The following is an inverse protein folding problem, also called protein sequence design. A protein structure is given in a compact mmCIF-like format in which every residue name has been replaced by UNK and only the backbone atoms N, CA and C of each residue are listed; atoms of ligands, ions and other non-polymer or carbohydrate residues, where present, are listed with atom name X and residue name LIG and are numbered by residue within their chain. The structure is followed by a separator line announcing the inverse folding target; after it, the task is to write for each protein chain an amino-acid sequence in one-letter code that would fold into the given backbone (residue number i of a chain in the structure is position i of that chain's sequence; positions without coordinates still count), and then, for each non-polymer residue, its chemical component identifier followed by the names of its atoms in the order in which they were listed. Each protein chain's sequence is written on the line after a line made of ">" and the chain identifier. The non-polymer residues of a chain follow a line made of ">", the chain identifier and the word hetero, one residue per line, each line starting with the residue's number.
data_IF_402198957328
#
_entry.id   IF_402198957328
#
_cell.length_a   1.000
_cell.length_b   1.000
_cell.length_c   1.000
_cell.angle_alpha   90.00
_cell.angle_beta   90.00
_cell.angle_gamma   90.00
#
_symmetry.space_group_name_H-M   'P 1'
#
loop_
_entity.id
_entity.type
_entity.pdbx_description
1 polymer ?
#
# COMPACT_ATOMS: atom_id res chain seq x y z
N UNK A 1 -35.34 21.91 -2.76
CA UNK A 1 -34.90 20.29 -2.63
C UNK A 1 -34.02 20.12 -3.83
N UNK A 2 -32.79 19.60 -3.63
CA UNK A 2 -32.36 18.65 -4.96
C UNK A 2 -33.02 17.34 -4.86
N UNK A 3 -33.67 17.04 -6.25
CA UNK A 3 -34.31 15.65 -5.88
C UNK A 3 -33.33 14.37 -5.77
N UNK A 4 -33.41 13.53 -4.99
CA UNK A 4 -32.65 12.22 -4.04
C UNK A 4 -31.82 11.52 -5.49
N UNK A 5 -32.50 11.71 -7.16
CA UNK A 5 -31.74 11.18 -8.13
C UNK A 5 -31.03 12.24 -8.64
N UNK A 6 -30.71 13.62 -8.39
CA UNK A 6 -29.50 14.31 -8.81
C UNK A 6 -27.90 13.71 -7.97
N UNK A 7 -29.19 13.75 -6.22
CA UNK A 7 -27.86 13.05 -5.28
C UNK A 7 -27.09 12.07 -5.99
N UNK A 8 -27.80 11.16 -6.51
CA UNK A 8 -27.75 9.62 -6.86
C UNK A 8 -26.49 9.50 -8.35
N UNK A 9 -27.09 10.35 -8.84
CA UNK A 9 -26.45 10.51 -10.30
C UNK A 9 -24.71 11.27 -9.67
N UNK A 10 -24.96 12.58 -9.15
CA UNK A 10 -23.77 12.79 -8.93
C UNK A 10 -22.78 11.97 -8.14
N UNK A 11 -23.29 10.80 -7.45
CA UNK A 11 -22.42 10.13 -6.56
C UNK A 11 -21.80 8.85 -7.64
N UNK A 12 -22.68 8.51 -8.28
CA UNK A 12 -22.44 7.65 -9.49
C UNK A 12 -21.31 7.81 -10.49
N UNK A 13 -21.21 9.61 -11.07
CA UNK A 13 -20.62 10.33 -11.72
C UNK A 13 -19.29 10.14 -10.67
N UNK A 14 -19.26 10.94 -9.61
CA UNK A 14 -18.07 10.89 -8.93
C UNK A 14 -17.28 9.50 -8.83
N UNK A 15 -18.01 8.38 -8.52
CA UNK A 15 -17.62 7.15 -8.52
C UNK A 15 -17.20 6.38 -9.93
N UNK A 16 -17.53 6.42 -11.25
CA UNK A 16 -16.88 6.25 -11.93
C UNK A 16 -15.57 7.39 -12.40
N UNK A 17 -15.84 8.55 -12.29
CA UNK A 17 -14.39 9.09 -12.05
C UNK A 17 -13.51 8.83 -11.24
N UNK A 18 -13.69 8.66 -10.39
CA UNK A 18 -12.40 8.23 -8.96
C UNK A 18 -11.90 6.73 -9.77
N UNK A 19 -13.14 5.72 -9.81
CA UNK A 19 -12.50 4.20 -10.57
C UNK A 19 -12.32 4.59 -11.92
N UNK A 20 -12.08 5.60 -12.57
CA UNK A 20 -11.36 5.54 -14.19
C UNK A 20 -10.14 6.57 -13.66
N UNK A 21 -9.53 7.17 -12.99
CA UNK A 21 -8.74 7.79 -12.29
C UNK A 21 -7.77 6.73 -11.05
N UNK A 22 -8.37 5.71 -10.69
CA UNK A 22 -7.68 5.02 -9.90
C UNK A 22 -7.39 3.83 -10.71
N UNK A 23 -7.54 3.40 -12.46
CA UNK A 23 -7.42 2.70 -13.51
C UNK A 23 -5.93 3.50 -13.98
N UNK A 24 -5.94 4.58 -14.02
CA UNK A 24 -4.81 5.10 -14.78
C UNK A 24 -3.74 5.39 -14.23
N UNK A 25 -3.71 5.66 -12.52
CA UNK A 25 -2.62 6.30 -11.45
C UNK A 25 -1.85 5.46 -10.52
N UNK A 26 -2.96 4.10 -10.37
CA UNK A 26 -2.84 3.52 -9.26
C UNK A 26 -3.30 3.69 -7.22
N UNK A 27 -3.59 3.10 -6.91
CA UNK A 27 -4.71 3.65 -5.45
C UNK A 27 -3.72 4.49 -4.43
N UNK A 28 -2.38 3.64 -4.66
CA UNK A 28 -1.76 4.34 -3.47
C UNK A 28 -0.77 5.86 -4.08
N UNK A 29 -0.69 6.29 -5.37
CA UNK A 29 -0.33 7.52 -5.43
C UNK A 29 -0.95 8.45 -5.34
N UNK A 30 -2.28 7.98 -5.73
CA UNK A 30 -3.59 9.21 -5.24
C UNK A 30 -3.42 9.80 -3.58
N UNK A 31 -3.71 8.38 -2.75
CA UNK A 31 -3.89 8.61 -1.43
C UNK A 31 -2.68 9.54 -0.66
N UNK A 32 -1.24 8.98 -1.31
CA UNK A 32 -0.04 9.18 -0.08
C UNK A 32 -0.22 10.29 0.03
N UNK A 33 -0.23 11.65 -0.22
CA UNK A 33 -0.47 13.11 0.18
C UNK A 33 -1.07 13.16 1.25
N UNK A 34 -2.49 12.60 0.54
CA UNK A 34 -3.54 12.76 1.76
C UNK A 34 -3.87 12.17 3.04
N UNK A 35 -3.46 10.97 2.71
CA UNK A 35 -3.73 10.21 4.04
C UNK A 35 -2.69 10.51 4.84
N UNK A 36 -1.26 10.02 4.16
CA UNK A 36 -0.14 10.58 5.73
C UNK A 36 -0.71 11.49 6.64
N UNK A 37 -1.42 12.99 5.82
CA UNK A 37 -1.82 13.97 6.88
C UNK A 37 -2.93 13.82 7.82
N UNK A 38 -3.97 12.80 6.97
CA UNK A 38 -5.00 12.60 7.68
C UNK A 38 -4.87 11.55 9.07
N UNK A 39 -3.99 10.61 8.86
CA UNK A 39 -3.38 9.29 9.46
C UNK A 39 -2.35 9.86 10.80
N UNK A 40 -1.20 11.12 10.25
CA UNK A 40 -0.78 11.31 11.28
C UNK A 40 -1.50 12.48 12.80
N UNK A 41 -2.95 12.84 12.09
CA UNK A 41 -3.81 13.50 12.71
C UNK A 41 -4.38 13.13 13.65
N UNK A 42 -4.85 11.51 13.47
CA UNK A 42 -5.76 10.75 14.41
C UNK A 42 -4.83 9.90 14.90
N UNK A 43 -3.74 9.57 14.38
CA UNK A 43 -2.66 8.93 15.45
C UNK A 43 -1.96 10.08 16.64
N UNK A 44 -2.97 9.44 17.80
CA UNK A 44 -2.05 9.78 18.95
C UNK A 44 -1.63 8.67 19.44
N UNK A 45 -0.08 9.25 19.09
CA UNK A 45 1.38 8.02 19.85
C UNK A 45 0.92 6.61 19.95
N UNK A 46 1.92 5.59 20.26
CA UNK A 46 3.11 5.78 19.28
C UNK A 46 2.82 4.37 18.49
N UNK A 47 3.12 4.16 17.19
CA UNK A 47 3.04 3.01 15.81
C UNK A 47 3.95 2.35 15.93
N UNK A 48 4.67 1.97 16.86
CA UNK A 48 6.24 1.00 17.24
C UNK A 48 5.27 -0.27 18.14
N UNK A 49 4.80 -0.08 18.93
CA UNK A 49 4.01 -1.63 19.65
C UNK A 49 3.38 -2.09 19.17
N UNK A 50 2.34 -1.81 17.97
CA UNK A 50 1.64 -2.67 17.23
C UNK A 50 2.09 -3.14 15.85
N UNK A 51 3.19 -2.55 15.25
CA UNK A 51 3.96 -2.86 14.65
C UNK A 51 5.05 -4.17 15.01
N UNK A 52 5.56 -4.23 15.79
CA UNK A 52 5.61 -5.20 16.62
C UNK A 52 5.10 -6.51 16.47
N UNK A 53 4.09 -6.28 16.81
CA UNK A 53 3.00 -7.78 17.27
C UNK A 53 2.93 -8.23 15.88
N UNK A 54 2.73 -7.75 14.85
CA UNK A 54 2.08 -7.59 13.48
C UNK A 54 3.59 -8.98 12.96
N UNK A 55 4.69 -8.58 13.28
CA UNK A 55 6.31 -9.33 12.74
C UNK A 55 5.70 -10.70 13.61
N UNK A 56 5.73 -10.69 15.21
CA UNK A 56 5.56 -11.77 16.42
C UNK A 56 4.33 -12.54 15.71
N UNK A 57 3.44 -11.97 15.33
CA UNK A 57 2.38 -13.05 14.61
C UNK A 57 2.44 -13.52 13.62
N UNK A 58 3.55 -13.37 12.11
CA UNK A 58 3.17 -13.81 11.23
C UNK A 58 4.78 -14.25 10.36
N UNK A 59 5.63 -13.98 12.16
CA UNK A 59 7.26 -14.44 11.83
C UNK A 59 7.68 -13.51 10.87
N UNK A 60 7.05 -12.06 10.49
CA UNK A 60 7.77 -10.94 8.89
C UNK A 60 8.96 -10.19 9.64
N UNK A 61 9.41 -9.98 8.91
CA UNK A 61 10.51 -8.39 9.50
C UNK A 61 9.85 -7.36 8.30
N UNK A 62 8.55 -6.60 9.35
CA UNK A 62 8.15 -5.32 8.36
C UNK A 62 8.28 -4.45 9.42
N UNK A 63 8.57 -4.38 10.61
CA UNK A 63 8.44 -3.64 11.65
C UNK A 63 9.41 -2.64 11.70
N UNK A 64 10.94 -2.88 11.72
CA UNK A 64 12.27 -2.31 11.80
C UNK A 64 12.52 -1.56 11.34
N UNK A 65 11.99 0.09 11.35
CA UNK A 65 12.58 1.13 10.44
C UNK A 65 13.68 1.12 9.69
N UNK A 66 14.07 1.71 8.38
CA UNK A 66 15.63 1.62 8.26
C UNK A 66 15.76 2.93 7.35
N UNK A 67 17.15 3.29 8.03
CA UNK A 67 17.47 5.27 8.16
C UNK A 67 17.48 4.94 6.54
N UNK A 68 17.95 5.97 5.85
CA UNK A 68 17.65 6.29 4.15
C UNK A 68 19.36 6.11 3.88
N UNK A 69 20.39 6.48 5.06
CA UNK A 69 21.84 6.38 4.54
C UNK A 69 21.95 4.45 4.79
N UNK A 70 21.22 4.16 5.25
CA UNK A 70 21.49 2.42 5.42
C UNK A 70 20.75 1.62 4.39
N UNK A 71 20.45 2.18 3.53
CA UNK A 71 19.36 1.53 1.85
C UNK A 71 20.37 1.66 1.05
N UNK A 72 20.66 0.49 0.47
CA UNK A 72 21.97 0.27 -0.83
C UNK A 72 20.87 1.32 -2.53
N UNK A 73 20.63 2.63 -2.12
CA UNK A 73 20.15 3.30 -3.29
C UNK A 73 20.88 4.65 -3.57
N UNK A 74 21.74 4.65 -4.93
CA UNK A 74 22.17 6.09 -5.28
C UNK A 74 22.17 7.27 -4.68
N UNK A 75 23.32 8.06 -4.29
CA UNK A 75 23.13 9.06 -3.71
C UNK A 75 22.10 10.28 -4.66
N UNK A 76 21.93 10.19 -5.95
CA UNK A 76 21.05 11.01 -6.41
C UNK A 76 19.48 11.26 -6.31
N UNK A 77 19.33 9.79 -5.50
CA UNK A 77 18.04 9.33 -6.15
C UNK A 77 17.56 9.20 -4.37
N UNK A 78 18.40 9.13 -3.06
CA UNK A 78 18.22 9.37 -2.15
C UNK A 78 18.01 10.97 -1.36
N UNK A 79 18.03 11.89 -2.32
CA UNK A 79 17.50 13.45 -1.65
C UNK A 79 16.06 13.48 -1.60
N UNK A 80 15.47 12.25 -2.96
CA UNK A 80 14.03 11.87 -2.72
C UNK A 80 13.23 10.95 -1.83
N UNK A 81 14.06 9.87 -1.72
CA UNK A 81 14.00 8.81 -0.83
C UNK A 81 13.20 9.23 0.69
N UNK A 82 12.25 8.51 1.18
CA UNK A 82 11.82 8.73 2.80
C UNK A 82 12.36 7.36 3.04
N UNK A 83 12.46 7.77 4.78
CA UNK A 83 13.09 7.14 5.71
C UNK A 83 11.35 5.88 5.45
N UNK A 84 12.21 4.34 5.20
CA UNK A 84 10.67 3.49 5.69
C UNK A 84 10.46 3.32 6.82
N UNK A 85 9.39 3.04 6.52
CA UNK A 85 8.01 3.14 7.85
C UNK A 85 6.62 2.28 7.72
N UNK A 86 6.65 1.49 8.21
CA UNK A 86 5.45 0.07 8.45
C UNK A 86 4.01 0.91 8.17
N UNK A 87 3.68 0.35 7.57
CA UNK A 87 2.05 1.20 7.90
C UNK A 87 1.61 0.34 9.01
N UNK A 88 0.80 1.05 9.61
CA UNK A 88 -0.46 0.61 10.91
C UNK A 88 -1.56 0.07 10.27
N UNK A 89 -1.84 -1.60 10.50
CA UNK A 89 -2.56 -2.73 10.27
C UNK A 89 -4.13 -1.79 10.17
N UNK A 90 -4.47 -1.19 11.31
CA UNK A 90 -5.37 -0.77 11.16
C UNK A 90 -5.74 0.46 10.61
N UNK A 91 -4.97 1.15 10.43
CA UNK A 91 -5.34 2.45 9.52
C UNK A 91 -5.30 1.81 8.09
N UNK A 92 -4.18 0.99 7.31
CA UNK A 92 -4.51 0.35 6.24
C UNK A 92 -6.25 -0.37 6.05
N UNK A 93 -6.46 -0.46 7.04
CA UNK A 93 -7.96 -1.48 6.84
C UNK A 93 -8.80 -0.11 6.83
N UNK A 94 -8.86 0.75 7.48
CA UNK A 94 -9.66 1.79 7.45
C UNK A 94 -9.78 2.87 5.98
N UNK A 95 -8.20 2.60 5.56
CA UNK A 95 -8.04 3.42 4.38
C UNK A 95 -9.12 2.45 3.21
N UNK A 96 -8.21 0.85 3.30
CA UNK A 96 -9.09 0.18 2.07
C UNK A 96 -10.90 0.47 2.53
N UNK A 97 -11.39 0.17 3.37
CA UNK A 97 -12.70 0.14 3.85
C UNK A 97 -13.29 1.35 3.34
N UNK A 98 -12.79 2.79 3.23
CA UNK A 98 -13.23 3.94 2.43
C UNK A 98 -13.23 4.04 0.56
N UNK A 99 -12.71 3.41 0.30
CA UNK A 99 -12.82 3.10 -1.04
C UNK A 99 -13.91 2.69 -1.80
N UNK A 100 -14.89 3.43 -2.53
CA UNK A 100 -16.10 2.83 -3.47
C UNK A 100 -15.39 2.11 -4.14
N UNK A 101 -14.64 0.82 -4.14
CA UNK A 101 -14.59 0.07 -5.21
C UNK A 101 -14.84 -1.63 -4.94
N UNK A 102 -15.10 -2.14 -6.08
CA UNK A 102 -15.23 -3.70 -5.73
C UNK A 102 -13.83 -4.15 -5.81
N UNK A 103 -12.71 -4.66 -5.28
CA UNK A 103 -11.74 -4.94 -5.08
C UNK A 103 -11.12 -5.99 -6.48
N UNK A 104 -12.04 -7.06 -6.36
CA UNK A 104 -11.31 -8.48 -7.72
C UNK A 104 -11.45 -7.52 -9.10
N UNK A 105 -11.86 -6.64 -9.49
CA UNK A 105 -12.05 -5.84 -10.67
C UNK A 105 -10.29 -5.24 -10.90
N UNK A 106 -9.69 -5.23 -9.56
CA UNK A 106 -8.41 -4.15 -9.39
C UNK A 106 -7.01 -5.15 -9.21
N UNK A 107 -6.08 -4.79 -9.80
CA UNK A 107 -4.73 -4.92 -9.16
C UNK A 107 -4.65 -3.94 -8.21
N UNK A 108 -3.70 -3.88 -6.93
CA UNK A 108 -3.29 -3.09 -5.84
C UNK A 108 -1.87 -2.96 -6.46
N UNK A 109 -1.75 -1.47 -6.59
CA UNK A 109 0.15 -1.64 -6.79
C UNK A 109 0.34 0.07 -5.57
N UNK A 110 2.00 -0.96 -4.98
CA UNK A 110 2.36 -0.15 -3.66
C UNK A 110 4.05 0.30 -4.49
N UNK A 111 3.96 1.86 -4.52
CA UNK A 111 5.42 1.97 -5.19
C UNK A 111 5.73 2.77 -4.16
N UNK A 112 7.17 2.23 -4.22
CA UNK A 112 8.27 2.76 -2.82
C UNK A 112 8.02 1.20 -1.31
N UNK A 113 7.39 -0.07 -2.02
CA UNK A 113 6.69 -1.34 -1.37
C UNK A 113 7.71 -1.67 0.10
N UNK A 114 8.39 -0.67 -0.06
CA UNK A 114 9.85 -1.13 1.15
C UNK A 114 9.77 -2.68 1.54
N UNK A 115 9.83 -2.63 2.84
CA UNK A 115 9.55 -4.45 3.23
C UNK A 115 8.26 -5.24 3.29
N UNK A 116 7.03 -4.38 2.42
CA UNK A 116 6.06 -5.27 1.65
C UNK A 116 4.55 -5.44 2.72
N UNK A 117 5.06 -4.66 3.98
CA UNK A 117 3.48 -5.20 4.73
C UNK A 117 2.82 -4.41 4.03
N UNK A 118 2.49 -3.37 3.87
CA UNK A 118 0.85 -2.79 2.98
C UNK A 118 0.96 -4.24 2.06
N UNK A 119 1.94 -4.60 1.34
CA UNK A 119 1.26 -5.97 0.28
C UNK A 119 0.46 -6.92 0.88
N UNK A 120 1.25 -7.30 2.53
CA UNK A 120 0.40 -8.37 2.96
C UNK A 120 -1.01 -8.01 3.81
N UNK A 121 -0.96 -6.47 4.01
CA UNK A 121 -2.42 -6.05 4.61
C UNK A 121 -3.18 -6.05 3.45
N UNK A 122 -2.70 -5.66 2.01
CA UNK A 122 -4.03 -5.90 0.75
C UNK A 122 -3.98 -7.41 0.54
N UNK A 123 -3.61 -8.20 0.70
CA UNK A 123 -3.59 -9.77 0.57
C UNK A 123 -5.11 -10.37 1.35
N UNK A 124 -5.67 -9.01 2.33
CA UNK A 124 -7.08 -9.75 3.05
C UNK A 124 -8.45 -9.37 2.20
N UNK A 125 -7.69 -8.68 1.13
CA UNK A 125 -9.04 -7.82 0.18
C UNK A 125 -8.96 -9.01 -1.04
N UNK A 126 -9.56 -9.04 -1.73
CA UNK A 126 -10.15 -10.02 -2.41
C UNK A 126 -9.26 -9.01 -3.86
N UNK A 127 -8.39 -8.77 -3.90
CA UNK A 127 -7.34 -8.63 -5.64
C UNK A 127 -7.02 -9.23 -6.44
N UNK A 128 -7.31 -8.93 -8.00
CA UNK A 128 -6.99 -9.36 -8.65
C UNK A 128 -5.35 -10.01 -8.59
N UNK A 129 -4.27 -9.00 -8.55
CA UNK A 129 -3.21 -9.08 -8.00
C UNK A 129 -2.98 -8.26 -6.91
N UNK A 130 -1.37 -8.20 -6.22
CA UNK A 130 -0.55 -7.23 -5.45
C UNK A 130 0.27 -7.01 -6.10
N UNK A 131 1.18 -5.73 -6.22
CA UNK A 131 2.60 -5.54 -6.79
C UNK A 131 3.00 -4.60 -6.00
N UNK A 132 4.45 -4.95 -5.64
CA UNK A 132 5.04 -4.30 -4.80
C UNK A 132 6.28 -3.45 -5.55
N UNK A 133 6.61 -2.53 -6.00
CA UNK A 133 7.78 -1.93 -6.50
C UNK A 133 8.97 -1.16 -5.26
N UNK A 134 9.92 -1.85 -5.50
CA UNK A 134 11.18 -1.12 -4.69
C UNK A 134 11.76 -0.76 -5.39
N UNK A 135 12.67 0.29 -4.71
CA UNK A 135 13.98 0.84 -5.18
C UNK A 135 15.18 0.07 -4.93
N UNK A 136 15.47 -0.17 -3.84
CA UNK A 136 16.11 -0.84 -2.67
C UNK A 136 16.08 -2.01 -2.71
N UNK A 137 17.22 -2.91 -3.61
CA UNK A 137 17.36 -4.82 -3.95
C UNK A 137 17.68 -5.23 -2.28
N UNK A 138 18.16 -4.37 -0.95
CA UNK A 138 18.05 -4.64 -0.30
C UNK A 138 16.17 -5.26 0.28
N UNK A 139 15.75 -4.05 0.32
CA UNK A 139 14.29 -3.94 1.00
C UNK A 139 13.70 -4.69 0.40
N UNK A 140 13.73 -4.99 -1.28
CA UNK A 140 13.07 -6.15 -2.25
C UNK A 140 13.27 -7.32 -1.75
N UNK A 141 14.12 -8.07 -1.28
CA UNK A 141 15.09 -9.52 -0.91
C UNK A 141 14.00 -9.64 0.70
N UNK A 142 13.57 -8.65 1.71
CA UNK A 142 12.87 -8.68 3.03
C UNK A 142 11.45 -8.86 2.31
N UNK A 143 10.64 -7.80 1.49
CA UNK A 143 9.49 -8.06 1.07
C UNK A 143 9.52 -9.21 0.74
N UNK A 144 9.94 -10.02 -0.22
CA UNK A 144 9.53 -11.67 -0.98
C UNK A 144 9.92 -12.64 -0.10
N UNK A 145 10.99 -12.03 1.28
CA UNK A 145 11.17 -13.51 2.30
C UNK A 145 9.62 -13.16 2.98
N UNK A 146 8.88 -11.60 3.42
CA UNK A 146 7.85 -11.72 3.76
C UNK A 146 6.94 -12.29 3.12
N UNK A 147 6.31 -12.26 2.10
CA UNK A 147 5.67 -12.73 1.47
C UNK A 147 5.50 -14.43 1.00
N UNK A 148 6.53 -14.62 0.85
CA UNK A 148 6.89 -16.21 1.11
C UNK A 148 6.53 -17.02 2.59
N UNK A 149 6.69 -16.21 3.74
CA UNK A 149 6.69 -16.93 5.19
C UNK A 149 4.64 -16.57 5.97
N UNK A 150 4.53 -15.20 5.07
CA UNK A 150 2.91 -14.58 5.79
C UNK A 150 2.15 -15.82 5.45
N UNK A 151 1.51 -16.20 6.45
CA UNK A 151 -0.31 -17.21 6.14
C UNK A 151 -0.85 -16.70 6.92
N UNK A 152 -1.65 -15.75 6.32
CA UNK A 152 -3.48 -15.37 7.42
C UNK A 152 -4.09 -15.92 6.53
N UNK A 153 -5.16 -16.77 7.53
CA UNK A 153 -6.18 -17.49 7.22
C UNK A 153 -7.31 -16.46 6.29
N UNK A 154 -7.35 -15.18 6.47
CA UNK A 154 -8.20 -14.41 5.83
C UNK A 154 -7.85 -13.91 4.63
N UNK A 155 -6.63 -13.91 4.43
CA UNK A 155 -5.82 -13.68 2.36
C UNK A 155 -7.27 -14.31 1.61
N UNK A 156 -7.59 -13.22 0.71
CA UNK A 156 -8.17 -13.52 -0.40
C UNK A 156 -7.35 -13.78 -1.69
N UNK A 157 -6.40 -12.41 -1.74
CA UNK A 157 -5.11 -12.50 -2.99
C UNK A 157 -4.43 -13.57 -2.26
N UNK A 158 -3.68 -14.07 -2.77
CA UNK A 158 -2.35 -14.81 -3.02
C UNK A 158 -1.39 -14.45 -4.28
N UNK A 159 -1.64 -14.23 -5.18
CA UNK A 159 -1.12 -13.65 -6.48
C UNK A 159 -0.04 -12.24 -5.65
N UNK A 160 0.41 -12.08 -5.01
CA UNK A 160 1.23 -10.80 -4.58
C UNK A 160 2.83 -11.25 -5.27
N UNK A 161 3.65 -9.98 -5.73
CA UNK A 161 4.87 -10.30 -6.34
C UNK A 161 5.37 -8.83 -6.06
N UNK A 162 7.12 -8.81 -5.49
CA UNK A 162 7.45 -7.68 -5.59
C UNK A 162 9.11 -7.12 -6.35
N UNK A 163 8.65 -6.50 -7.45
CA UNK A 163 9.79 -6.24 -8.31
C UNK A 163 10.50 -5.02 -7.64
N UNK A 164 11.91 -5.50 -8.15
CA UNK A 164 13.10 -4.17 -8.04
C UNK A 164 13.07 -3.57 -9.37
N UNK A 165 13.17 -2.04 -8.72
CA UNK A 165 13.00 -1.02 -10.10
C UNK A 165 11.89 0.42 -9.32
N UNK A 166 12.68 1.35 -10.27
CA UNK A 166 12.38 2.73 -10.46
C UNK A 166 10.94 2.80 -10.29
N UNK A 167 9.91 2.97 -9.08
CA UNK A 167 8.44 3.13 -9.30
C UNK A 167 8.33 4.45 -10.05
N UNK A 168 8.72 5.42 -10.42
CA UNK A 168 8.67 6.36 -11.21
C UNK A 168 8.58 5.93 -12.82
N UNK A 169 9.11 4.67 -12.91
CA UNK A 169 9.53 4.38 -14.24
C UNK A 169 8.31 3.24 -14.38
N UNK A 170 7.83 2.69 -13.66
CA UNK A 170 6.89 1.39 -13.50
C UNK A 170 6.15 1.52 -14.52
N UNK A 171 5.63 0.95 -15.56
CA UNK A 171 4.63 0.68 -16.10
C UNK A 171 3.91 -0.68 -15.51
N UNK A 172 2.43 -0.61 -15.29
CA UNK A 172 1.96 -1.71 -14.83
C UNK A 172 2.03 -2.16 -16.53
N UNK A 173 1.83 -3.52 -16.24
CA UNK A 173 1.30 -4.56 -18.04
C UNK A 173 -0.34 -4.04 -18.19
N UNK A 174 -0.75 -3.87 -19.43
CA UNK A 174 -1.83 -3.64 -20.14
C UNK A 174 -2.80 -4.66 -18.94
#
# INVERSE_FOLDING_TARGET
>A
MPSEHRLIERANALRRDLQRKVRQVGVMHALGHGARKLASRLAGRPAASQSDRFDETYGTDTALMVSVGAIDIDDSRLAHSNRYEAVVPESFAEMMACLPITHNEFVFLDIGSGKGRALLLASIFPFKEIVGVELSASLTAIARNNIRIFDDPRMKCRAIRVESGDGGAYLPAP
#
